data_IF_561440955797
#
_entry.id   IF_561440955797
#
_cell.length_a   1.000
_cell.length_b   1.000
_cell.length_c   1.000
_cell.angle_alpha   90.00
_cell.angle_beta   90.00
_cell.angle_gamma   90.00
#
_symmetry.space_group_name_H-M   'P 1'
#
loop_
_entity.id
_entity.type
_entity.pdbx_description
1 polymer ?
#
# COMPACT_ATOMS: atom_id res chain seq x y z
N UNK A 1 -10.03 10.08 14.18
CA UNK A 1 -10.76 8.62 14.14
C UNK A 1 -9.26 7.45 14.22
N UNK A 2 -9.78 6.77 15.18
CA UNK A 2 -8.52 5.65 15.51
C UNK A 2 -8.71 4.65 14.28
N UNK A 3 -7.20 4.35 13.76
CA UNK A 3 -7.11 3.57 12.61
C UNK A 3 -6.97 2.44 12.99
N UNK A 4 -8.03 1.46 13.25
CA UNK A 4 -8.40 0.14 13.83
C UNK A 4 -8.10 -0.87 13.07
N UNK A 5 -7.42 -1.01 12.08
CA UNK A 5 -7.32 -1.91 11.03
C UNK A 5 -6.21 -1.30 9.83
N UNK A 6 -4.83 -1.11 10.21
CA UNK A 6 -4.05 -0.81 8.75
C UNK A 6 -4.17 -1.86 7.87
N UNK A 7 -4.21 -2.81 7.59
CA UNK A 7 -4.54 -3.91 6.38
C UNK A 7 -5.46 -3.06 5.83
N UNK A 8 -6.80 -3.65 6.42
CA UNK A 8 -7.59 -3.27 5.70
C UNK A 8 -7.92 -1.59 5.14
N UNK A 9 -7.40 -0.89 5.54
CA UNK A 9 -7.21 0.51 5.22
C UNK A 9 -6.22 0.11 4.26
N UNK A 10 -5.27 0.18 4.02
CA UNK A 10 -4.18 -0.19 2.93
C UNK A 10 -5.18 -1.45 1.99
N UNK A 11 -5.60 -2.21 1.73
CA UNK A 11 -6.43 -2.56 0.82
C UNK A 11 -7.68 -1.74 0.42
N UNK A 12 -8.15 -1.51 1.32
CA UNK A 12 -9.47 -0.18 0.75
C UNK A 12 -8.81 0.90 -0.41
N UNK A 13 -7.18 1.58 -0.09
CA UNK A 13 -6.76 2.24 -0.64
C UNK A 13 -6.28 1.78 -2.09
N UNK A 14 -5.81 0.34 -2.02
CA UNK A 14 -5.25 -0.22 -3.66
C UNK A 14 -6.85 -0.55 -4.27
N UNK A 15 -8.07 -0.83 -3.71
CA UNK A 15 -9.28 -0.87 -4.41
C UNK A 15 -10.05 0.34 -4.94
N UNK A 16 -9.46 1.75 -4.08
CA UNK A 16 -10.50 2.84 -4.58
C UNK A 16 -9.54 3.76 -5.94
N UNK A 17 -7.98 3.17 -5.53
CA UNK A 17 -7.06 3.96 -6.94
C UNK A 17 -7.12 3.31 -7.77
N UNK A 18 -7.67 1.77 -8.35
CA UNK A 18 -8.05 0.81 -9.24
C UNK A 18 -9.50 1.87 -9.69
N UNK A 19 -10.68 1.71 -8.85
CA UNK A 19 -11.69 1.78 -9.26
C UNK A 19 -11.14 3.69 -9.90
N UNK A 20 -10.63 4.40 -9.56
CA UNK A 20 -10.71 5.74 -9.79
C UNK A 20 -8.88 5.93 -10.93
N UNK A 21 -9.24 4.56 -11.23
CA UNK A 21 -8.17 4.75 -12.48
C UNK A 21 -6.48 5.34 -12.47
N UNK A 22 -6.10 5.55 -11.24
CA UNK A 22 -4.78 5.54 -10.96
C UNK A 22 -3.65 4.58 -10.87
N UNK A 23 -2.56 5.10 -11.48
CA UNK A 23 -1.38 4.15 -11.77
C UNK A 23 -0.78 3.10 -10.19
N UNK A 24 -0.81 4.57 -9.94
CA UNK A 24 0.01 4.13 -8.49
C UNK A 24 -0.85 4.60 -7.59
N UNK A 25 -0.33 4.50 -6.14
CA UNK A 25 -1.03 4.88 -4.79
C UNK A 25 -0.07 4.87 -3.92
N UNK A 26 -0.22 6.13 -3.12
CA UNK A 26 0.91 5.96 -1.60
C UNK A 26 0.22 5.82 -0.38
N UNK A 27 1.12 5.21 0.47
CA UNK A 27 0.72 5.09 1.88
C UNK A 27 1.68 4.71 2.80
N UNK A 28 1.33 5.09 4.02
CA UNK A 28 2.63 5.29 4.72
C UNK A 28 3.29 3.48 5.20
N UNK A 29 4.67 3.51 4.83
CA UNK A 29 4.94 1.94 5.23
C UNK A 29 4.91 1.31 6.69
N UNK A 30 5.00 -0.05 6.23
CA UNK A 30 4.78 -0.72 7.97
C UNK A 30 5.93 -2.23 7.14
N UNK A 31 6.21 -3.15 8.12
CA UNK A 31 6.70 -4.14 7.73
C UNK A 31 5.65 -5.24 6.57
N UNK A 32 4.34 -5.26 7.77
CA UNK A 32 3.19 -5.90 7.45
C UNK A 32 2.98 -5.36 6.03
N UNK A 33 2.80 -3.96 5.74
CA UNK A 33 2.22 -3.83 4.77
C UNK A 33 3.02 -4.06 3.40
N UNK A 34 4.24 -3.96 3.62
CA UNK A 34 5.26 -4.89 2.35
C UNK A 34 5.66 -5.93 2.34
N UNK A 35 5.16 -7.06 3.34
CA UNK A 35 5.57 -8.01 3.16
C UNK A 35 3.77 -8.75 2.34
N UNK A 36 2.79 -7.86 2.74
CA UNK A 36 1.97 -8.35 1.79
C UNK A 36 2.35 -7.29 0.45
N UNK A 37 2.50 -6.42 -0.32
CA UNK A 37 2.98 -5.93 -1.23
C UNK A 37 3.56 -7.03 -1.93
N UNK A 38 4.71 -7.60 -1.50
CA UNK A 38 5.56 -8.51 -1.83
C UNK A 38 4.38 -10.32 -2.49
N UNK A 39 3.98 -10.24 -0.90
CA UNK A 39 2.79 -11.29 -1.86
C UNK A 39 1.89 -11.04 -3.26
N UNK A 40 1.40 -9.44 -2.98
CA UNK A 40 0.60 -8.91 -4.21
C UNK A 40 1.14 -9.16 -5.22
N UNK A 41 2.34 -8.84 -5.65
CA UNK A 41 3.41 -8.91 -6.51
C UNK A 41 3.81 -10.25 -7.13
N UNK A 42 4.06 -11.09 -6.14
CA UNK A 42 4.16 -13.05 -6.39
C UNK A 42 3.21 -13.47 -7.47
N UNK A 43 2.08 -13.17 -6.75
CA UNK A 43 0.33 -13.86 -7.50
C UNK A 43 0.15 -12.91 -8.77
N UNK A 44 1.00 -12.00 -8.89
CA UNK A 44 0.57 -10.96 -10.32
C UNK A 44 -0.61 -9.98 -10.12
N UNK A 45 -0.92 -9.73 -8.82
CA UNK A 45 -2.15 -8.38 -8.41
C UNK A 45 -1.67 -6.70 -8.84
N UNK A 46 -0.36 -6.89 -8.82
CA UNK A 46 -0.09 -5.98 -8.58
C UNK A 46 1.52 -5.62 -9.84
N UNK A 47 2.16 -4.81 -10.31
CA UNK A 47 3.27 -5.01 -11.68
C UNK A 47 4.15 -4.99 -10.50
N UNK A 48 4.28 -4.04 -9.29
CA UNK A 48 5.70 -3.93 -8.21
C UNK A 48 4.97 -3.06 -6.94
N UNK A 49 6.27 -2.72 -6.56
CA UNK A 49 6.02 -1.87 -5.48
C UNK A 49 7.52 -0.86 -5.17
N UNK A 50 7.53 0.07 -4.44
CA UNK A 50 8.61 0.74 -4.09
C UNK A 50 8.35 1.40 -2.26
N UNK A 51 9.25 1.42 -1.76
CA UNK A 51 9.62 1.58 -0.23
C UNK A 51 10.63 2.82 -0.78
N UNK A 52 10.24 4.18 -0.57
CA UNK A 52 10.72 5.19 -0.32
C UNK A 52 10.98 5.77 1.13
N UNK A 53 11.98 6.00 1.62
CA UNK A 53 11.93 6.63 3.32
C UNK A 53 12.19 8.45 2.25
N UNK A 54 10.96 9.15 2.93
CA UNK A 54 10.61 10.37 2.91
C UNK A 54 11.49 10.69 4.25
N UNK A 55 13.16 11.27 4.04
CA UNK A 55 13.66 12.48 4.73
C UNK A 55 12.67 13.46 5.01
N UNK A 56 12.21 13.81 5.89
CA UNK A 56 11.37 13.89 6.45
C UNK A 56 10.43 13.69 7.74
N UNK A 57 11.27 13.00 9.46
CA UNK A 57 10.71 13.00 10.07
C UNK A 57 9.09 14.37 10.98
N UNK A 58 8.77 13.67 10.90
CA UNK A 58 8.04 14.13 12.22
C UNK A 58 9.06 13.58 13.61
#
# INVERSE_FOLDING_TARGET
MSMSDPIADFLTRIRNAQMAQMPEVSCPSSKIKVALSEVLQAEGYINGYAVQDVEGKP
#
